data_IF_731932997326
#
_entry.id   IF_731932997326
#
_cell.length_a   1.000
_cell.length_b   1.000
_cell.length_c   1.000
_cell.angle_alpha   90.00
_cell.angle_beta   90.00
_cell.angle_gamma   90.00
#
_symmetry.space_group_name_H-M   'P 1'
#
loop_
_entity.id
_entity.type
_entity.pdbx_description
1 polymer ?
#
# COMPACT_ATOMS: atom_id res chain seq x y z
N UNK A 1 4.35 -3.40 8.35
CA UNK A 1 3.84 -4.63 7.22
C UNK A 1 2.18 -4.08 6.80
N UNK A 2 1.94 -4.75 5.97
CA UNK A 2 0.57 -4.27 5.08
C UNK A 2 0.38 -5.44 4.41
N UNK A 3 -0.35 -6.44 4.53
CA UNK A 3 -1.42 -7.74 3.38
C UNK A 3 -2.87 -7.70 3.51
N UNK A 4 -3.48 -8.00 2.30
CA UNK A 4 -4.70 -8.16 2.61
C UNK A 4 -4.98 -8.77 0.66
N UNK A 5 -6.34 -9.53 0.47
CA UNK A 5 -6.78 -10.34 -0.37
C UNK A 5 -7.76 -9.06 -1.46
N UNK A 6 -7.28 -9.57 -2.52
CA UNK A 6 -7.67 -8.94 -3.98
C UNK A 6 -8.49 -9.83 -4.56
N UNK A 7 -9.62 -9.97 -4.59
CA UNK A 7 -10.10 -11.57 -5.45
C UNK A 7 -9.55 -12.45 -4.82
N UNK A 8 -8.92 -13.22 -5.89
CA UNK A 8 -7.98 -14.50 -5.35
C UNK A 8 -6.34 -13.95 -5.41
N UNK A 9 -5.86 -13.20 -5.56
CA UNK A 9 -4.88 -12.61 -5.22
C UNK A 9 -4.63 -11.73 -4.19
N UNK A 10 -3.49 -11.85 -3.51
CA UNK A 10 -2.64 -11.46 -2.17
C UNK A 10 -1.77 -10.11 -2.74
N UNK A 11 -2.17 -8.74 -2.39
CA UNK A 11 -1.23 -8.10 -1.83
C UNK A 11 -0.61 -7.68 -0.37
N UNK A 12 0.71 -7.47 -0.82
CA UNK A 12 1.52 -7.42 0.31
C UNK A 12 2.70 -6.09 0.40
N UNK A 13 2.53 -5.47 1.66
CA UNK A 13 4.03 -4.67 1.51
C UNK A 13 4.69 -5.19 3.52
N UNK A 14 5.99 -5.52 2.32
CA UNK A 14 6.74 -6.34 3.82
C UNK A 14 8.15 -5.44 3.94
N UNK A 15 8.66 -5.09 5.21
CA UNK A 15 9.84 -4.73 5.66
C UNK A 15 10.86 -6.03 5.82
N UNK A 16 12.18 -6.38 5.16
CA UNK A 16 12.71 -7.44 5.78
C UNK A 16 13.39 -7.36 7.23
N UNK A 17 13.51 -8.06 7.97
CA UNK A 17 14.12 -7.36 9.47
C UNK A 17 15.37 -7.42 9.73
N UNK A 18 15.54 -6.23 10.41
CA UNK A 18 17.04 -5.76 10.25
C UNK A 18 17.35 -4.46 9.35
N UNK A 19 16.64 -4.41 8.16
CA UNK A 19 16.82 -3.11 7.38
C UNK A 19 15.58 -2.62 7.40
N UNK A 20 15.79 -1.07 8.17
CA UNK A 20 14.73 -0.20 8.44
C UNK A 20 14.19 0.56 7.11
N UNK A 21 15.24 0.37 5.88
CA UNK A 21 15.18 1.65 5.14
C UNK A 21 14.54 1.28 3.46
N UNK A 22 14.70 -0.31 3.32
CA UNK A 22 14.10 -1.32 2.21
C UNK A 22 12.22 -2.04 2.38
N UNK A 23 11.86 -1.64 1.90
CA UNK A 23 10.22 -1.84 1.51
C UNK A 23 10.43 -3.10 0.32
N UNK A 24 9.12 -3.88 0.97
CA UNK A 24 9.34 -4.90 -0.65
C UNK A 24 7.79 -5.03 -0.79
N UNK A 25 7.19 -4.35 -2.31
CA UNK A 25 5.63 -4.72 -2.57
C UNK A 25 5.88 -6.02 -3.34
N UNK A 26 4.56 -6.47 -3.30
CA UNK A 26 4.51 -8.05 -3.72
C UNK A 26 2.84 -8.30 -4.13
N UNK A 27 2.39 -8.41 -5.26
CA UNK A 27 1.03 -9.33 -5.65
C UNK A 27 1.12 -10.72 -6.52
N UNK A 28 0.17 -11.06 -6.22
CA UNK A 28 0.12 -12.37 -7.07
C UNK A 28 -0.60 -13.25 -6.10
N UNK A 29 -0.78 -14.21 -7.00
CA UNK A 29 -1.83 -15.70 -6.43
C UNK A 29 -0.74 -16.43 -5.79
N UNK A 30 -1.81 -17.85 -4.96
CA UNK A 30 -1.08 -18.53 -4.53
C UNK A 30 0.44 -19.16 -5.25
N UNK A 31 0.06 -19.54 -6.88
CA UNK A 31 1.28 -20.25 -7.62
C UNK A 31 1.76 -19.40 -8.25
N UNK A 32 1.57 -18.44 -8.26
CA UNK A 32 2.29 -17.27 -9.52
C UNK A 32 2.39 -15.85 -9.06
N UNK A 33 3.79 -15.10 -8.68
CA UNK A 33 4.05 -13.69 -8.12
C UNK A 33 3.91 -13.09 -9.52
N UNK A 34 2.90 -11.87 -9.34
CA UNK A 34 2.83 -11.31 -10.86
C UNK A 34 3.29 -9.90 -10.88
N UNK A 35 3.53 -9.66 -9.25
CA UNK A 35 4.50 -8.15 -9.61
C UNK A 35 5.09 -8.03 -7.80
N UNK A 36 6.72 -7.93 -8.28
CA UNK A 36 7.27 -7.77 -6.91
C UNK A 36 8.02 -6.12 -7.06
N UNK A 37 8.23 -5.34 -6.30
CA UNK A 37 9.34 -4.19 -5.97
C UNK A 37 9.85 -4.08 -5.01
N UNK A 38 11.16 -4.09 -4.91
CA UNK A 38 11.93 -4.12 -6.60
C UNK A 38 11.67 -5.63 -7.01
N UNK A 39 12.22 -5.41 -8.33
CA UNK A 39 12.72 -6.70 -8.90
C UNK A 39 13.25 -7.61 -7.90
N UNK A 40 13.58 -8.76 -7.63
CA UNK A 40 14.58 -9.76 -6.94
C UNK A 40 15.88 -9.66 -7.31
N UNK A 41 16.61 -9.45 -6.66
CA UNK A 41 17.83 -9.30 -6.77
C UNK A 41 18.60 -7.72 -7.33
N UNK A 42 17.41 -6.61 -7.24
CA UNK A 42 17.67 -5.19 -6.97
C UNK A 42 17.10 -4.48 -5.82
N UNK A 43 18.48 -3.57 -5.53
CA UNK A 43 18.01 -2.60 -4.13
C UNK A 43 16.84 -1.55 -4.85
N UNK A 44 16.23 -1.18 -3.76
CA UNK A 44 15.08 -0.28 -4.33
C UNK A 44 15.40 0.92 -5.04
N UNK A 45 15.67 1.41 -6.42
CA UNK A 45 16.50 2.03 -6.98
C UNK A 45 15.12 3.84 -6.95
N UNK A 46 13.61 3.26 -6.32
CA UNK A 46 13.15 4.20 -6.27
C UNK A 46 12.30 4.11 -5.10
N UNK A 47 12.52 5.05 -3.62
CA UNK A 47 12.51 5.53 -2.61
C UNK A 47 10.55 5.36 -2.43
N UNK A 48 10.10 4.43 -1.88
CA UNK A 48 8.83 4.12 -1.53
C UNK A 48 8.44 6.11 -0.72
N UNK A 49 7.59 6.45 -1.56
CA UNK A 49 6.91 7.94 -1.16
C UNK A 49 5.95 7.58 0.20
N UNK A 50 6.10 7.59 1.07
CA UNK A 50 5.11 8.06 2.47
C UNK A 50 4.42 9.00 2.67
N UNK A 51 2.82 9.01 3.16
CA UNK A 51 2.11 10.63 2.90
C UNK A 51 1.79 9.73 3.91
N UNK A 52 0.65 10.81 4.81
CA UNK A 52 -0.42 10.86 5.67
C UNK A 52 -1.41 12.09 5.72
N UNK A 53 -2.91 11.79 5.66
CA UNK A 53 -3.27 12.79 5.50
C UNK A 53 -4.85 12.60 6.29
N UNK A 54 -4.87 13.54 7.68
CA UNK A 54 -6.04 13.54 8.42
C UNK A 54 -7.41 13.60 7.73
N UNK A 55 -8.45 12.60 8.08
CA UNK A 55 -9.43 13.01 7.55
C UNK A 55 -10.37 13.18 8.92
N UNK A 56 -11.87 13.85 8.95
CA UNK A 56 -12.90 13.49 9.86
C UNK A 56 -13.15 11.95 10.15
N UNK A 57 -13.39 11.42 10.92
CA UNK A 57 -13.49 10.20 11.62
C UNK A 57 -12.28 9.34 11.80
N UNK A 58 -11.14 9.96 11.29
CA UNK A 58 -9.72 9.23 11.37
C UNK A 58 -8.66 9.79 10.41
N UNK A 59 -8.23 8.83 9.39
CA UNK A 59 -6.97 9.45 8.31
C UNK A 59 -6.83 8.17 7.40
N UNK A 60 -6.01 9.03 6.06
CA UNK A 60 -5.65 7.86 5.11
C UNK A 60 -4.03 8.25 5.03
N UNK A 61 -2.95 6.80 5.35
CA UNK A 61 -1.85 6.36 5.25
C UNK A 61 -1.49 5.91 3.64
N UNK A 62 -0.47 6.23 2.86
CA UNK A 62 -0.83 5.87 1.61
C UNK A 62 0.79 5.62 1.51
N UNK A 63 1.26 4.43 0.76
CA UNK A 63 2.67 4.21 0.28
C UNK A 63 2.90 4.01 -1.46
N UNK A 64 3.57 5.14 -1.64
CA UNK A 64 3.81 5.27 -3.33
C UNK A 64 4.86 4.66 -3.78
N UNK A 65 5.06 3.68 -4.93
CA UNK A 65 6.15 3.80 -5.90
C UNK A 65 6.04 3.86 -7.28
N UNK A 66 7.17 4.16 -7.74
CA UNK A 66 6.70 4.11 -9.30
C UNK A 66 7.86 2.87 -9.79
N UNK A 67 7.12 2.83 -10.94
CA UNK A 67 7.27 1.50 -11.94
C UNK A 67 7.31 1.75 -13.45
N UNK A 68 8.27 2.30 -14.07
CA UNK A 68 7.80 3.33 -15.58
C UNK A 68 6.87 4.13 -15.07
N UNK A 69 5.84 4.07 -16.14
CA UNK A 69 4.95 5.12 -16.42
C UNK A 69 3.80 4.93 -15.47
N UNK A 70 4.10 4.08 -14.65
CA UNK A 70 3.14 3.51 -13.24
C UNK A 70 3.72 4.08 -12.23
N UNK A 71 2.30 4.68 -11.16
CA UNK A 71 2.37 4.52 -10.03
C UNK A 71 1.60 3.56 -8.85
N UNK A 72 2.03 2.61 -8.31
CA UNK A 72 1.28 2.25 -6.90
C UNK A 72 1.10 2.65 -5.74
N UNK A 73 -0.30 2.66 -5.26
CA UNK A 73 -0.21 3.80 -3.99
C UNK A 73 -0.77 2.34 -3.33
N UNK A 74 -0.31 1.70 -2.47
CA UNK A 74 -1.07 1.02 -1.37
C UNK A 74 -1.48 2.05 -0.56
N UNK A 75 -2.45 1.97 -0.11
CA UNK A 75 -3.70 2.39 0.92
C UNK A 75 -4.28 2.25 2.20
N UNK A 76 -3.97 2.65 2.92
CA UNK A 76 -5.11 2.26 4.18
C UNK A 76 -6.08 3.67 4.81
N UNK A 77 -7.03 3.21 4.98
CA UNK A 77 -8.33 4.54 5.06
C UNK A 77 -9.41 4.57 6.17
N UNK A 78 -9.33 5.02 6.64
CA UNK A 78 -10.66 5.52 8.00
C UNK A 78 -11.31 6.72 7.54
N UNK A 79 -12.49 6.75 7.86
CA UNK A 79 -13.22 7.96 7.51
C UNK A 79 -14.50 7.24 8.21
N UNK A 80 -14.99 8.55 8.64
CA UNK A 80 -16.67 8.67 8.74
C UNK A 80 -17.60 8.45 7.55
N UNK A 81 -18.38 7.20 7.96
CA UNK A 81 -19.12 6.63 7.05
C UNK A 81 -20.10 7.76 6.53
N UNK A 82 -21.31 7.63 5.33
CA UNK A 82 -21.70 8.51 4.78
C UNK A 82 -23.29 8.49 6.25
N UNK A 83 -23.36 7.56 6.85
CA UNK A 83 -24.30 7.90 8.05
C UNK A 83 -24.10 8.67 9.27
N UNK A 84 -22.69 9.16 9.09
CA UNK A 84 -22.19 9.71 10.32
C UNK A 84 -21.70 9.34 11.44
N UNK A 85 -22.25 8.55 12.04
CA UNK A 85 -22.15 7.53 13.06
C UNK A 85 -20.92 6.60 13.14
N UNK A 86 -20.61 6.10 12.14
CA UNK A 86 -19.67 4.53 11.46
C UNK A 86 -18.74 4.77 11.00
N UNK A 87 -17.63 4.36 11.85
CA UNK A 87 -16.54 4.65 10.86
C UNK A 87 -16.32 3.45 9.94
N UNK A 88 -16.01 3.83 8.53
CA UNK A 88 -15.46 2.98 7.54
C UNK A 88 -14.29 2.77 7.16
N UNK A 89 -13.72 1.82 7.36
CA UNK A 89 -12.44 1.38 7.00
C UNK A 89 -12.43 0.38 5.35
N UNK A 90 -11.22 1.55 4.50
CA UNK A 90 -11.10 0.76 3.37
C UNK A 90 -9.33 0.79 2.99
N UNK A 91 -8.99 -0.45 2.80
CA UNK A 91 -7.82 -1.08 2.37
C UNK A 91 -7.54 -1.11 1.09
N UNK A 92 -6.33 -1.39 0.35
CA UNK A 92 -6.56 -1.48 -0.98
C UNK A 92 -4.90 -0.86 -2.13
N UNK A 93 -4.91 -1.20 -3.29
CA UNK A 93 -3.92 -0.27 -4.28
C UNK A 93 -4.83 0.54 -5.59
N UNK A 94 -3.98 1.66 -5.24
CA UNK A 94 -4.38 2.26 -6.46
C UNK A 94 -3.59 2.30 -7.77
N UNK A 95 -3.59 1.99 -8.77
CA UNK A 95 -2.75 2.01 -9.87
C UNK A 95 -3.11 3.25 -10.98
N UNK A 96 -2.10 3.75 -11.20
CA UNK A 96 -2.03 5.26 -11.98
C UNK A 96 -1.39 4.89 -13.21
N UNK A 97 -1.17 5.05 -14.19
CA UNK A 97 -0.74 5.06 -15.61
C UNK A 97 -0.26 7.02 -16.09
N UNK A 98 0.82 7.39 -16.07
CA UNK A 98 1.26 8.45 -16.67
C UNK A 98 -0.20 9.64 -15.98
N UNK A 99 -0.24 9.34 -14.29
CA UNK A 99 -1.08 9.98 -13.32
C UNK A 99 -2.34 9.81 -13.38
N UNK A 100 -3.14 9.48 -14.50
CA UNK A 100 -3.99 8.87 -14.59
C UNK A 100 -4.47 7.25 -13.59
N UNK A 101 -5.60 7.21 -12.99
CA UNK A 101 -5.90 6.52 -11.67
C UNK A 101 -6.35 5.23 -12.99
N UNK A 102 -6.24 4.21 -13.55
CA UNK A 102 -6.51 3.30 -14.34
C UNK A 102 -7.15 1.72 -13.46
N UNK A 103 -7.35 1.61 -12.26
CA UNK A 103 -7.54 0.61 -10.86
C UNK A 103 -7.79 0.68 -10.02
N UNK A 104 -8.20 0.71 -9.21
CA UNK A 104 -8.27 0.78 -7.71
C UNK A 104 -9.06 -1.13 -7.28
N UNK A 105 -8.04 -1.52 -6.46
CA UNK A 105 -7.96 -3.01 -6.08
C UNK A 105 -8.50 -2.40 -4.60
N UNK A 106 -9.28 -2.91 -4.32
CA UNK A 106 -9.65 -2.83 -2.71
C UNK A 106 -9.80 -4.33 -2.07
N UNK A 107 -8.81 -4.27 -1.25
CA UNK A 107 -9.34 -5.38 -0.17
C UNK A 107 -10.52 -6.16 0.55
N UNK A 108 -10.56 -7.13 0.38
CA UNK A 108 -12.20 -8.06 0.44
C UNK A 108 -12.98 -7.86 1.52
N UNK A 109 -12.18 -7.59 2.65
CA UNK A 109 -11.94 -7.69 4.01
C UNK A 109 -12.26 -6.15 4.46
N UNK A 110 -12.20 -5.49 3.73
CA UNK A 110 -11.91 -4.04 3.83
C UNK A 110 -10.47 -3.42 4.60
N UNK A 111 -9.83 -5.15 5.05
CA UNK A 111 -8.29 -4.66 5.20
C UNK A 111 -8.29 -4.77 6.66
N UNK A 112 -6.92 -4.75 7.31
CA UNK A 112 -6.52 -4.21 8.36
C UNK A 112 -5.45 -3.02 8.64
N UNK A 113 -5.35 -2.14 7.60
CA UNK A 113 -3.91 -1.47 8.08
C UNK A 113 -2.58 -1.47 8.02
N UNK A 114 -2.19 -0.59 7.85
CA UNK A 114 -0.96 -0.99 8.67
C UNK A 114 -0.24 -1.11 9.86
N UNK A 115 -0.07 -2.30 9.89
CA UNK A 115 0.67 -2.94 11.15
C UNK A 115 1.94 -2.18 11.96
N UNK A 116 2.53 -1.20 10.96
CA UNK A 116 3.65 -0.86 11.55
C UNK A 116 3.87 0.60 10.82
N UNK A 117 4.40 1.69 11.93
CA UNK A 117 4.38 3.25 11.58
C UNK A 117 5.16 3.01 9.82
N UNK A 118 4.86 3.68 8.67
CA UNK A 118 4.81 3.28 7.44
C UNK A 118 6.63 4.77 7.85
N UNK A 119 6.29 5.70 8.28
CA UNK A 119 7.21 7.16 8.48
C UNK A 119 8.17 6.81 9.07
N UNK A 120 8.68 5.25 9.55
CA UNK A 120 9.85 5.53 10.62
C UNK A 120 11.51 5.04 9.79
N UNK A 121 11.78 6.50 8.83
CA UNK A 121 13.21 6.13 8.82
C UNK A 121 13.14 7.76 8.69
N UNK A 122 13.50 8.54 10.10
CA UNK A 122 14.08 9.25 10.66
C UNK A 122 15.66 8.97 9.91
N UNK A 123 16.74 9.49 8.92
CA UNK A 123 17.68 9.72 8.86
C UNK A 123 18.36 10.38 9.77
N UNK A 124 18.59 9.99 10.44
CA UNK A 124 19.81 10.86 11.42
C UNK A 124 21.20 10.88 10.71
#
# INVERSE_FOLDING_TARGET
MFACHVGSKLVSLCRPAGDRGMLSYRFGGPDALELSYPEPGRQASAAFTVKSVPLIGGGETTVAFKRGAYTYTVYSKVARAADGSTPEFEDGVIVARRGKVISRLRCADGGEGFREPMGAVAVK
#
